data_IF_567428783939
#
_entry.id   IF_567428783939
#
_cell.length_a   1.000
_cell.length_b   1.000
_cell.length_c   1.000
_cell.angle_alpha   90.00
_cell.angle_beta   90.00
_cell.angle_gamma   90.00
#
_symmetry.space_group_name_H-M   'P 1'
#
loop_
_entity.id
_entity.type
_entity.pdbx_description
1 polymer ?
#
# COMPACT_ATOMS: atom_id res chain seq x y z
N UNK A 1 23.21 24.85 -7.77
CA UNK A 1 22.06 24.20 -7.93
C UNK A 1 21.84 23.07 -6.33
N UNK A 2 21.25 23.61 -5.38
CA UNK A 2 21.29 23.08 -3.99
C UNK A 2 19.61 22.92 -3.39
N UNK A 3 18.90 22.50 -4.12
CA UNK A 3 17.21 22.72 -3.54
C UNK A 3 16.69 21.19 -3.31
N UNK A 4 17.22 20.36 -3.47
CA UNK A 4 16.47 19.16 -3.65
C UNK A 4 16.76 18.23 -2.57
N UNK A 5 17.75 18.27 -1.78
CA UNK A 5 18.11 17.82 -0.39
C UNK A 5 17.34 18.22 0.59
N UNK A 6 16.85 19.50 0.48
CA UNK A 6 15.76 19.97 1.46
C UNK A 6 15.06 18.98 1.52
N UNK A 7 13.88 19.50 0.83
CA UNK A 7 12.30 18.59 0.60
C UNK A 7 12.65 17.22 0.78
N UNK A 8 13.57 16.32 0.29
CA UNK A 8 13.90 14.62 0.44
C UNK A 8 14.02 14.93 2.21
N UNK A 9 14.39 15.69 2.92
CA UNK A 9 15.19 15.75 4.20
C UNK A 9 13.65 15.39 4.58
N UNK A 10 12.68 17.05 4.57
CA UNK A 10 11.71 17.19 5.48
C UNK A 10 10.49 16.05 5.29
N UNK A 11 10.46 15.06 3.86
CA UNK A 11 9.84 14.26 3.79
C UNK A 11 9.80 13.03 4.50
N UNK A 12 11.19 12.61 4.39
CA UNK A 12 11.42 11.53 5.30
C UNK A 12 11.21 12.01 6.64
N UNK A 13 11.69 12.88 7.31
CA UNK A 13 11.60 12.79 8.87
C UNK A 13 9.80 13.35 8.90
N UNK A 14 9.30 13.38 8.39
CA UNK A 14 7.64 13.74 8.47
C UNK A 14 7.33 12.43 8.65
N UNK A 15 7.49 11.59 7.59
CA UNK A 15 7.55 10.22 7.30
C UNK A 15 7.88 9.31 8.15
N UNK A 16 9.06 9.79 9.23
CA UNK A 16 9.36 8.68 10.21
C UNK A 16 8.95 9.07 11.69
N UNK A 17 8.42 10.67 11.86
CA UNK A 17 7.70 10.81 12.95
C UNK A 17 6.23 10.64 12.50
N UNK A 18 5.70 10.56 11.66
CA UNK A 18 4.00 9.39 12.15
C UNK A 18 4.40 7.90 11.90
N UNK A 19 5.71 7.44 11.42
CA UNK A 19 5.39 6.33 11.94
C UNK A 19 5.87 5.73 13.45
N UNK A 20 7.06 6.85 13.94
CA UNK A 20 7.16 6.74 15.49
C UNK A 20 5.87 6.94 16.38
N UNK A 21 4.71 7.40 16.51
CA UNK A 21 3.33 7.13 17.13
C UNK A 21 2.37 6.40 16.72
N UNK A 22 2.58 5.77 14.82
CA UNK A 22 1.49 4.92 14.57
C UNK A 22 1.81 3.44 15.36
N UNK A 23 -0.23 3.52 15.93
CA UNK A 23 -0.37 2.41 16.19
C UNK A 23 -0.64 1.04 15.12
N UNK A 24 -0.15 0.43 15.19
CA UNK A 24 -0.11 -1.00 14.69
C UNK A 24 -1.20 -1.33 13.55
N UNK A 25 -2.57 -0.74 13.68
CA UNK A 25 -3.88 -0.65 12.86
C UNK A 25 -3.46 0.44 11.86
N UNK A 26 -2.85 1.91 12.46
CA UNK A 26 -2.33 2.90 11.40
C UNK A 26 -1.09 2.22 10.47
N UNK A 27 -0.25 1.51 11.12
CA UNK A 27 1.00 1.10 10.14
C UNK A 27 0.02 0.77 8.71
N UNK A 28 -0.45 -0.47 9.47
CA UNK A 28 -1.30 -0.91 7.95
C UNK A 28 -2.23 -0.34 7.24
N UNK A 29 -2.78 0.86 7.55
CA UNK A 29 -3.38 1.59 6.79
C UNK A 29 -2.43 2.12 5.96
N UNK A 30 -1.38 2.97 6.57
CA UNK A 30 -0.48 3.62 5.99
C UNK A 30 0.67 3.22 4.64
N UNK A 31 0.55 1.62 5.06
CA UNK A 31 0.71 0.61 3.76
C UNK A 31 -0.41 0.27 2.95
N UNK A 32 -1.72 0.25 3.16
CA UNK A 32 -2.54 0.12 2.03
C UNK A 32 -2.49 1.49 1.12
N UNK A 33 -2.46 2.66 1.80
CA UNK A 33 -2.44 4.59 1.44
C UNK A 33 -1.43 4.18 -0.13
N UNK A 34 -0.01 3.18 0.64
CA UNK A 34 1.20 3.70 -0.12
C UNK A 34 1.02 2.81 -0.98
N UNK A 35 0.53 1.65 -1.19
CA UNK A 35 0.12 0.70 -2.07
C UNK A 35 -0.50 1.59 -3.60
N UNK A 36 -1.27 1.89 -3.10
CA UNK A 36 -2.87 2.94 -3.61
C UNK A 36 -2.17 3.65 -4.39
N UNK A 37 -1.46 4.45 -3.93
CA UNK A 37 -0.81 5.87 -4.26
C UNK A 37 0.16 5.31 -5.19
N UNK A 38 0.68 4.51 -5.11
CA UNK A 38 1.88 3.92 -5.69
C UNK A 38 1.48 3.36 -7.23
N UNK A 39 0.21 2.64 -7.32
CA UNK A 39 -0.67 2.21 -8.36
C UNK A 39 -1.24 3.39 -9.43
N UNK A 40 -1.87 4.22 -8.51
CA UNK A 40 -2.47 5.45 -9.05
C UNK A 40 -1.24 6.24 -9.84
N UNK A 41 0.07 6.65 -9.30
CA UNK A 41 0.75 7.05 -9.85
C UNK A 41 1.48 6.33 -11.45
N UNK A 42 0.91 4.73 -11.07
CA UNK A 42 1.68 3.85 -12.54
C UNK A 42 0.66 3.87 -13.17
N UNK A 43 -0.98 4.26 -13.10
CA UNK A 43 -1.78 4.63 -14.01
C UNK A 43 -1.40 6.17 -14.71
N UNK A 44 -1.12 7.17 -13.97
CA UNK A 44 -0.64 8.51 -14.68
C UNK A 44 0.68 8.14 -15.54
N UNK A 45 1.80 7.46 -14.82
CA UNK A 45 3.02 7.23 -15.99
C UNK A 45 2.42 6.33 -17.07
N UNK A 46 1.90 5.37 -17.40
CA UNK A 46 0.69 4.81 -18.32
C UNK A 46 0.54 5.89 -19.72
N UNK A 47 -0.25 6.53 -18.72
CA UNK A 47 -0.95 7.82 -19.47
C UNK A 47 -0.35 9.02 -20.42
N UNK A 48 1.36 9.15 -19.47
CA UNK A 48 1.70 9.83 -19.98
C UNK A 48 3.12 9.11 -20.71
N UNK A 49 3.38 7.90 -21.04
CA UNK A 49 3.84 7.10 -21.99
C UNK A 49 5.27 6.81 -21.06
N UNK A 50 5.43 7.35 -19.28
CA UNK A 50 6.61 7.17 -19.34
C UNK A 50 6.67 6.07 -18.69
N UNK A 51 7.60 4.55 -19.51
CA UNK A 51 7.97 3.53 -19.14
C UNK A 51 8.65 3.38 -17.25
N UNK A 52 9.80 3.86 -17.72
CA UNK A 52 10.92 3.75 -16.60
C UNK A 52 9.76 4.19 -15.52
N UNK A 53 9.33 5.30 -14.97
CA UNK A 53 8.61 5.53 -13.81
C UNK A 53 7.68 5.32 -13.85
N UNK A 54 6.43 4.27 -14.57
CA UNK A 54 5.52 3.50 -14.23
C UNK A 54 6.24 2.07 -13.57
N UNK A 55 7.09 1.76 -13.95
CA UNK A 55 8.10 0.33 -13.36
C UNK A 55 8.35 0.63 -11.90
N UNK A 56 8.58 1.77 -12.02
CA UNK A 56 9.23 2.23 -10.49
C UNK A 56 7.80 2.42 -9.76
N UNK A 57 7.01 2.61 -10.23
CA UNK A 57 5.43 2.66 -9.19
C UNK A 57 4.91 0.86 -9.08
N UNK A 58 5.01 0.66 -10.64
CA UNK A 58 4.59 -0.60 -10.27
C UNK A 58 5.33 -1.77 -9.10
N UNK A 59 7.09 -1.35 -8.84
CA UNK A 59 7.62 -2.18 -8.91
C UNK A 59 7.32 -2.14 -6.95
N UNK A 60 7.25 -0.41 -6.38
CA UNK A 60 6.74 -0.21 -5.51
C UNK A 60 5.38 -0.23 -4.80
N UNK A 61 4.32 -0.33 -5.28
CA UNK A 61 3.06 -1.37 -5.01
C UNK A 61 3.24 -2.50 -4.72
N UNK A 62 3.99 -3.27 -5.94
CA UNK A 62 4.24 -5.12 -5.23
C UNK A 62 5.32 -5.13 -4.02
N UNK A 63 6.28 -4.27 -3.93
CA UNK A 63 6.82 -4.59 -2.71
C UNK A 63 5.93 -3.63 -1.46
N UNK A 64 5.37 -3.24 -1.54
CA UNK A 64 4.41 -2.72 0.09
C UNK A 64 3.61 -3.73 0.13
N UNK A 65 2.89 -4.46 -1.02
CA UNK A 65 1.75 -5.52 -0.57
C UNK A 65 2.63 -7.15 -0.42
N UNK A 66 3.88 -7.48 -0.85
CA UNK A 66 4.21 -8.75 -0.72
C UNK A 66 5.15 -8.23 0.36
N UNK A 67 6.16 -7.13 0.57
CA UNK A 67 7.00 -7.48 2.07
C UNK A 67 6.38 -6.74 3.13
N UNK A 68 5.55 -5.53 2.83
CA UNK A 68 4.54 -4.91 4.20
C UNK A 68 2.92 -5.68 4.16
N UNK A 69 2.24 -5.83 3.66
CA UNK A 69 0.75 -6.05 4.05
C UNK A 69 0.70 -7.90 4.36
N UNK A 70 1.34 -8.46 3.52
CA UNK A 70 0.99 -9.65 3.02
C UNK A 70 1.79 -10.04 4.27
N UNK A 71 3.29 -9.93 3.89
CA UNK A 71 4.24 -10.38 5.35
C UNK A 71 4.28 -10.38 7.32
N UNK A 72 2.77 -9.02 6.92
CA UNK A 72 2.46 -8.80 8.04
C UNK A 72 0.92 -9.88 8.55
N UNK A 73 0.57 -10.66 7.51
CA UNK A 73 -0.36 -12.06 7.93
C UNK A 73 0.43 -12.59 8.92
N UNK A 74 -0.61 -13.27 10.10
CA UNK A 74 -0.33 -13.89 11.00
C UNK A 74 -1.20 -15.38 10.66
N UNK A 75 -1.15 -16.33 9.89
CA UNK A 75 -1.65 -17.62 9.83
C UNK A 75 -2.23 -18.36 10.98
N UNK A 76 -0.85 -17.75 11.91
CA UNK A 76 -1.27 -19.10 12.73
C UNK A 76 -2.82 -18.82 13.84
N UNK A 77 -2.98 -17.32 14.07
CA UNK A 77 -4.55 -16.71 14.44
C UNK A 77 -5.43 -16.85 13.69
N UNK A 78 -4.95 -15.75 12.17
CA UNK A 78 -6.07 -15.43 11.17
C UNK A 78 -6.84 -16.55 10.31
N UNK A 79 -6.30 -18.35 10.81
CA UNK A 79 -6.31 -18.86 9.55
C UNK A 79 -7.27 -18.96 8.74
N UNK A 80 -8.45 -19.41 7.99
CA UNK A 80 -8.90 -19.61 6.85
C UNK A 80 -8.73 -18.28 6.05
N UNK A 81 -9.27 -16.87 7.24
CA UNK A 81 -8.99 -14.87 6.79
C UNK A 81 -7.70 -14.75 6.43
N UNK A 82 -6.88 -15.63 6.90
CA UNK A 82 -5.20 -15.17 6.81
C UNK A 82 -4.96 -15.99 5.42
N UNK A 83 -5.48 -16.83 4.91
CA UNK A 83 -5.12 -17.73 3.61
C UNK A 83 -5.52 -17.00 2.39
N UNK A 84 -6.93 -16.40 2.42
CA UNK A 84 -7.92 -15.24 1.77
C UNK A 84 -7.27 -14.22 1.35
N UNK A 85 -6.95 -13.59 2.39
CA UNK A 85 -5.72 -12.15 2.72
C UNK A 85 -4.59 -12.27 1.63
N UNK A 86 -3.83 -13.54 2.03
CA UNK A 86 -2.51 -13.59 1.34
C UNK A 86 -2.99 -14.45 -0.82
N UNK A 87 -4.19 -14.81 -0.88
CA UNK A 87 -4.69 -15.04 -1.97
C UNK A 87 -4.71 -14.09 -2.80
N UNK A 88 -5.61 -13.00 -2.32
CA UNK A 88 -6.16 -11.31 -2.67
C UNK A 88 -4.53 -10.93 -2.83
N UNK A 89 -3.48 -10.76 -1.44
CA UNK A 89 -2.56 -10.34 -2.04
C UNK A 89 -1.21 -10.10 -3.66
N UNK A 90 -1.30 -11.76 -3.47
CA UNK A 90 -0.70 -12.47 -4.66
C UNK A 90 -1.14 -12.14 -5.92
N UNK A 91 -2.37 -12.66 -6.17
CA UNK A 91 -3.13 -11.69 -7.13
C UNK A 91 -3.13 -10.48 -7.32
N UNK A 92 -3.37 -9.68 -6.86
CA UNK A 92 -3.21 -8.06 -6.99
C UNK A 92 -1.55 -7.85 -7.76
N UNK A 93 -0.50 -8.41 -6.90
CA UNK A 93 0.51 -8.21 -6.99
C UNK A 93 1.28 -8.63 -8.25
N UNK A 94 0.38 -10.17 -8.61
CA UNK A 94 1.26 -10.57 -10.02
C UNK A 94 0.25 -10.49 -11.25
N UNK A 95 -1.14 -9.30 -10.98
CA UNK A 95 -1.59 -8.84 -12.13
C UNK A 95 -0.91 -7.30 -12.37
N UNK A 96 -0.62 -6.60 -11.32
CA UNK A 96 0.26 -5.69 -11.03
C UNK A 96 1.96 -5.84 -12.19
N UNK A 97 2.29 -6.87 -11.65
CA UNK A 97 3.55 -7.07 -12.71
C UNK A 97 2.97 -7.97 -14.03
N UNK A 98 1.76 -8.18 -14.37
CA UNK A 98 1.56 -8.55 -15.88
C UNK A 98 0.89 -7.50 -16.07
N UNK A 99 0.81 -6.26 -15.72
CA UNK A 99 -0.37 -5.16 -16.35
C UNK A 99 1.35 -4.19 -16.91
N UNK A 100 2.00 -4.44 -16.43
CA UNK A 100 3.55 -3.54 -16.42
C UNK A 100 4.22 -4.55 -17.46
N UNK A 101 4.15 -5.96 -17.73
CA UNK A 101 4.62 -6.48 -18.62
C UNK A 101 4.11 -6.39 -20.09
N UNK A 102 2.88 -6.73 -20.44
CA UNK A 102 1.89 -6.43 -21.37
C UNK A 102 1.38 -5.16 -21.75
N UNK A 103 2.17 -4.04 -21.21
CA UNK A 103 1.60 -2.69 -21.38
C UNK A 103 0.10 -2.32 -21.20
N UNK A 104 -0.37 -3.39 -20.68
CA UNK A 104 -1.55 -2.79 -20.33
C UNK A 104 -2.66 -2.49 -19.59
N UNK A 105 -2.63 -1.02 -19.37
CA UNK A 105 -3.44 -0.66 -18.03
C UNK A 105 -4.87 -1.09 -17.74
N UNK A 106 -5.72 -1.92 -18.62
CA UNK A 106 -7.12 -2.11 -18.36
C UNK A 106 -7.09 -2.74 -16.94
N UNK A 107 -6.40 -3.51 -16.72
CA UNK A 107 -6.96 -4.19 -15.10
C UNK A 107 -6.94 -3.12 -13.55
N UNK A 108 -5.97 -1.99 -13.96
CA UNK A 108 -5.57 -1.13 -12.75
C UNK A 108 -6.91 -0.39 -12.18
N UNK A 109 -7.70 -0.17 -13.18
CA UNK A 109 -8.85 0.70 -11.85
C UNK A 109 -9.40 -0.60 -10.89
N UNK A 110 -9.38 -1.55 -11.53
CA UNK A 110 -10.29 -2.58 -10.92
C UNK A 110 -9.20 -3.11 -9.53
N UNK A 111 -8.14 -3.26 -9.85
CA UNK A 111 -6.99 -3.81 -8.97
C UNK A 111 -7.07 -2.85 -7.73
N UNK A 112 -6.80 -1.35 -8.16
CA UNK A 112 -6.84 -0.33 -7.09
C UNK A 112 -8.52 0.14 -6.06
N UNK A 113 -9.36 -0.17 -7.01
CA UNK A 113 -11.20 -0.22 -6.08
C UNK A 113 -10.74 -1.43 -5.41
N UNK A 114 -10.01 -2.78 -5.77
CA UNK A 114 -10.13 -3.63 -4.49
C UNK A 114 -9.40 -3.49 -3.36
N UNK A 115 -8.04 -3.02 -3.37
CA UNK A 115 -7.02 -2.28 -2.78
C UNK A 115 -7.64 -1.33 -1.76
N UNK A 116 -8.41 -0.25 -2.20
CA UNK A 116 -9.13 0.68 -1.53
C UNK A 116 -10.16 -0.08 -0.60
N UNK A 117 -10.64 -0.95 -1.51
CA UNK A 117 -12.61 -1.58 -0.42
C UNK A 117 -11.34 -1.73 0.39
N UNK A 118 -10.31 -2.74 0.56
CA UNK A 118 -9.83 -3.34 1.49
C UNK A 118 -9.61 -2.53 2.52
N UNK A 119 -8.82 -1.36 2.27
CA UNK A 119 -8.09 -0.31 3.10
C UNK A 119 -9.04 0.34 4.04
N UNK A 120 -10.43 0.49 3.55
CA UNK A 120 -11.87 0.89 4.20
C UNK A 120 -11.99 -0.07 5.04
N UNK A 121 -12.72 -1.10 4.61
CA UNK A 121 -12.75 -2.23 5.83
C UNK A 121 -11.94 -2.28 6.57
N UNK A 122 -10.43 -2.43 6.45
CA UNK A 122 -9.40 -2.34 7.77
C UNK A 122 -9.64 -1.11 8.81
N UNK A 123 -10.22 0.01 7.76
CA UNK A 123 -10.59 1.19 8.66
C UNK A 123 -11.33 1.10 9.83
N UNK A 124 -12.64 0.70 9.25
CA UNK A 124 -13.65 0.48 9.86
C UNK A 124 -13.32 -0.68 10.64
N UNK A 125 -12.81 -1.53 11.40
CA UNK A 125 -12.04 -2.42 12.39
C UNK A 125 -11.56 -1.60 13.60
N UNK A 126 -11.22 -0.18 13.16
CA UNK A 126 -10.20 0.15 14.32
C UNK A 126 -10.18 0.04 15.25
N UNK A 127 -9.27 -0.38 16.32
CA UNK A 127 -9.70 -0.72 17.87
C UNK A 127 -10.32 0.49 18.47
N UNK A 128 -11.78 0.38 19.40
CA UNK A 128 -12.06 1.65 19.67
C UNK A 128 -10.78 1.88 21.08
N UNK A 129 -10.31 3.63 20.92
CA UNK A 129 -9.53 3.65 21.63
C UNK A 129 -10.32 3.52 23.29
N UNK A 130 -10.49 2.36 24.00
CA UNK A 130 -10.44 2.13 25.87
C UNK A 130 -10.60 3.49 25.98
N UNK A 131 -10.88 4.26 26.24
CA UNK A 131 -11.38 5.38 27.11
C UNK A 131 -10.85 5.25 28.36
N UNK A 132 -9.47 5.05 28.94
CA UNK A 132 -9.29 5.24 30.15
C UNK A 132 -9.99 6.21 31.20
N UNK A 133 -11.19 6.00 31.55
CA UNK A 133 -11.85 6.82 32.66
C UNK A 133 -10.87 6.66 33.77
N UNK A 134 -10.24 8.12 34.18
CA UNK A 134 -9.68 7.84 35.45
C UNK A 134 -10.92 8.53 36.07
N UNK A 135 -11.13 7.45 37.69
CA UNK A 135 -11.85 7.69 38.12
C UNK A 135 -11.43 8.77 39.52
#
# INVERSE_FOLDING_TARGET
MYTRTGQNAYAKISLESQLAGATPHQLITMLYEGAINAMLRAKIYFEQGNIPRRGEMISRAINIIDNGLRAGLNHEIGGNISAEMESLYEYVSRNLLLVNLQQNPEPLPQLIELMTDMSNTWKEIEPAKKQVNHG
#
